data_IF_354070639931
#
_entry.id   IF_354070639931
#
_cell.length_a   1.000
_cell.length_b   1.000
_cell.length_c   1.000
_cell.angle_alpha   90.00
_cell.angle_beta   90.00
_cell.angle_gamma   90.00
#
_symmetry.space_group_name_H-M   'P 1'
#
loop_
_entity.id
_entity.type
_entity.pdbx_description
1 polymer ?
#
# COMPACT_ATOMS: atom_id res chain seq x y z
N UNK A 1 -0.42 -4.96 29.77
CA UNK A 1 -0.69 -6.12 28.68
C UNK A 1 -1.30 -5.33 27.65
N UNK A 2 -1.01 -4.78 26.24
CA UNK A 2 -2.19 -3.94 25.79
C UNK A 2 -2.91 -4.85 25.44
N UNK A 3 -4.20 -4.33 25.12
CA UNK A 3 -5.29 -5.49 24.26
C UNK A 3 -4.75 -5.62 22.69
N UNK A 4 -5.09 -6.88 22.06
CA UNK A 4 -4.75 -7.37 21.11
C UNK A 4 -6.07 -6.52 20.06
N UNK A 5 -4.60 -6.43 18.95
CA UNK A 5 -5.25 -5.38 17.67
C UNK A 5 -5.41 -5.84 16.80
N UNK A 6 -6.69 -5.71 16.09
CA UNK A 6 -7.18 -5.40 14.36
C UNK A 6 -6.27 -4.99 14.00
N UNK A 7 -6.44 -5.58 12.58
CA UNK A 7 -5.28 -4.66 11.20
C UNK A 7 -6.64 -5.30 9.96
N UNK A 8 -6.68 -3.80 9.47
CA UNK A 8 -6.79 -4.02 7.97
C UNK A 8 -5.69 -3.88 6.58
N UNK A 9 -5.57 -5.07 5.80
CA UNK A 9 -5.02 -4.90 4.86
C UNK A 9 -5.00 -4.54 3.43
N UNK A 10 -4.96 -3.87 2.71
CA UNK A 10 -5.43 -3.59 1.19
C UNK A 10 -4.18 -3.52 0.25
N UNK A 11 -4.60 -4.61 -0.92
CA UNK A 11 -3.70 -4.73 -2.02
C UNK A 11 -2.28 -5.39 -1.08
N UNK A 12 -3.35 -6.67 -0.23
CA UNK A 12 -1.93 -7.69 0.04
C UNK A 12 -1.67 -8.68 -0.68
N UNK A 13 -1.33 -8.79 -2.35
CA UNK A 13 -1.16 -9.59 -3.08
C UNK A 13 -0.02 -8.90 -3.91
N UNK A 14 0.16 -7.46 -3.71
CA UNK A 14 0.81 -6.90 -4.34
C UNK A 14 2.57 -6.80 -3.96
N UNK A 15 3.57 -6.13 -4.32
CA UNK A 15 4.84 -7.08 -3.75
C UNK A 15 5.46 -6.26 -2.05
N UNK A 16 4.78 -4.94 -2.56
CA UNK A 16 4.82 -4.55 -0.46
C UNK A 16 3.97 -5.61 0.28
N UNK A 17 2.45 -5.49 -0.02
CA UNK A 17 1.36 -5.69 0.33
C UNK A 17 1.58 -7.42 0.77
N UNK A 18 2.13 -8.55 -0.11
CA UNK A 18 2.55 -10.04 0.46
C UNK A 18 3.68 -9.65 1.56
N UNK A 19 4.75 -8.99 1.46
CA UNK A 19 5.44 -8.75 2.73
C UNK A 19 5.36 -8.23 3.81
N UNK A 20 3.53 -7.03 3.81
CA UNK A 20 3.51 -6.75 5.02
C UNK A 20 2.80 -7.42 5.58
N UNK A 21 1.33 -8.43 4.97
CA UNK A 21 0.67 -9.46 5.76
C UNK A 21 1.51 -10.19 6.38
N UNK A 22 2.82 -10.51 5.63
CA UNK A 22 3.50 -11.87 6.38
C UNK A 22 4.04 -11.33 7.75
N UNK A 23 4.73 -9.77 7.41
CA UNK A 23 5.08 -9.29 8.77
C UNK A 23 3.62 -9.41 9.68
N UNK A 24 2.60 -8.94 9.31
CA UNK A 24 1.53 -8.65 10.36
C UNK A 24 1.13 -9.97 10.67
N UNK A 25 1.24 -11.27 10.39
CA UNK A 25 0.69 -12.54 10.91
C UNK A 25 1.57 -13.08 11.72
N UNK A 26 2.97 -12.39 11.74
CA UNK A 26 3.94 -13.39 12.43
C UNK A 26 4.01 -12.12 13.98
N UNK A 27 3.06 -11.04 14.02
CA UNK A 27 3.07 -9.93 14.66
C UNK A 27 2.33 -10.44 15.81
N UNK A 28 2.94 -10.45 17.13
CA UNK A 28 2.43 -10.72 18.33
C UNK A 28 1.39 -9.51 18.71
N UNK A 29 1.31 -8.57 18.00
CA UNK A 29 0.12 -7.49 18.32
C UNK A 29 -1.07 -7.26 17.76
N UNK A 30 -1.31 -8.37 17.13
CA UNK A 30 -2.24 -8.57 16.01
C UNK A 30 -3.12 -9.88 16.18
N UNK A 31 -4.44 -9.67 16.84
CA UNK A 31 -4.95 -11.39 17.12
C UNK A 31 -5.97 -11.08 15.59
N UNK A 32 -6.32 -10.40 15.02
CA UNK A 32 -7.28 -10.70 13.04
C UNK A 32 -6.44 -9.40 12.53
N UNK A 33 -6.34 -10.29 11.35
CA UNK A 33 -6.48 -9.23 10.44
C UNK A 33 -6.91 -9.65 8.84
N UNK A 34 -7.85 -8.45 8.58
CA UNK A 34 -8.69 -8.58 7.59
C UNK A 34 -8.26 -8.20 6.21
N UNK A 35 -8.26 -8.89 5.35
CA UNK A 35 -7.10 -8.39 4.05
C UNK A 35 -8.21 -8.20 3.00
N UNK A 36 -8.39 -7.08 2.39
CA UNK A 36 -9.31 -6.78 1.22
C UNK A 36 -8.45 -6.65 -0.21
N UNK A 37 -9.32 -7.45 -1.40
CA UNK A 37 -8.65 -7.14 -2.47
C UNK A 37 -9.46 -7.99 -3.54
N UNK A 38 -8.87 -7.97 -4.52
CA UNK A 38 -9.56 -8.53 -6.28
C UNK A 38 -9.47 -10.24 -5.93
N UNK A 39 -8.67 -10.52 -5.27
CA UNK A 39 -7.97 -11.65 -5.34
C UNK A 39 -7.31 -12.59 -4.25
N UNK A 40 -7.90 -13.76 -4.01
CA UNK A 40 -7.65 -13.98 -2.37
C UNK A 40 -5.22 -14.18 -1.84
N UNK A 41 -5.13 -13.78 -1.29
CA UNK A 41 -3.82 -14.13 -1.10
C UNK A 41 -3.03 -15.06 -0.89
N UNK A 42 -4.43 -16.76 -1.14
CA UNK A 42 -3.70 -17.81 -1.19
C UNK A 42 -3.34 -18.53 0.15
N UNK A 43 -3.07 -17.10 0.95
CA UNK A 43 -2.66 -17.86 2.72
C UNK A 43 -3.82 -18.30 3.81
N UNK A 44 -3.15 -19.37 4.28
CA UNK A 44 -4.25 -19.65 5.21
C UNK A 44 -3.69 -19.85 6.99
N UNK A 45 -4.19 -18.60 7.51
CA UNK A 45 -3.67 -18.81 9.18
C UNK A 45 -5.04 -18.22 9.83
N UNK A 46 -4.82 -18.58 11.39
CA UNK A 46 -6.18 -18.29 11.92
C UNK A 46 -6.68 -17.15 12.04
N UNK A 47 -5.08 -16.19 11.91
CA UNK A 47 -5.36 -14.76 12.35
C UNK A 47 -6.37 -13.86 11.04
N UNK A 48 -6.29 -14.58 9.44
CA UNK A 48 -6.45 -13.81 9.13
C UNK A 48 -8.13 -14.20 8.03
N UNK A 49 -8.25 -13.47 7.99
CA UNK A 49 -9.78 -12.84 7.81
C UNK A 49 -9.84 -12.82 6.04
N UNK A 50 -10.58 -13.26 4.62
CA UNK A 50 -9.86 -12.23 3.41
C UNK A 50 -11.39 -11.95 2.98
N UNK A 51 -11.41 -10.95 2.19
CA UNK A 51 -12.53 -10.07 1.81
C UNK A 51 -12.05 -10.42 0.31
N UNK A 52 -12.58 -10.97 -0.70
CA UNK A 52 -12.46 -10.98 -1.90
C UNK A 52 -13.42 -10.54 -2.55
N UNK A 53 -13.46 -9.10 -3.46
CA UNK A 53 -14.46 -8.38 -4.19
C UNK A 53 -13.63 -7.37 -5.20
N UNK A 54 -14.25 -6.99 -6.32
CA UNK A 54 -13.46 -5.62 -7.07
C UNK A 54 -13.86 -4.93 -6.19
N UNK A 55 -12.70 -3.65 -6.37
CA UNK A 55 -12.38 -2.75 -5.03
C UNK A 55 -13.68 -1.61 -5.21
N UNK A 56 -13.96 -1.50 -6.77
CA UNK A 56 -15.25 -0.48 -7.03
C UNK A 56 -16.40 -0.68 -6.15
N UNK A 57 -16.28 -1.71 -5.41
CA UNK A 57 -17.01 -2.03 -4.51
C UNK A 57 -16.85 -2.05 -2.96
N UNK A 58 -15.79 -1.74 -2.61
CA UNK A 58 -15.21 -1.29 -1.11
C UNK A 58 -16.27 -0.28 -0.61
N UNK A 59 -17.38 0.32 -1.26
CA UNK A 59 -18.23 0.99 -0.33
C UNK A 59 -19.52 0.25 0.00
N UNK A 60 -19.42 -1.01 -0.60
CA UNK A 60 -20.41 -1.82 -0.05
C UNK A 60 -19.98 -2.82 1.05
N UNK A 61 -18.71 -2.60 1.11
CA UNK A 61 -19.01 -3.17 2.99
C UNK A 61 -18.84 -2.79 3.66
N UNK A 62 -20.24 -2.93 5.04
CA UNK A 62 -20.30 -2.29 5.90
C UNK A 62 -19.26 -2.84 7.46
N UNK A 63 -19.62 -1.77 8.10
CA UNK A 63 -18.82 -1.95 9.66
C UNK A 63 -18.96 -3.17 9.96
N UNK A 64 -20.07 -3.89 10.61
CA UNK A 64 -19.99 -5.11 10.78
C UNK A 64 -19.27 -6.14 9.62
N UNK A 65 -19.31 -5.92 8.56
CA UNK A 65 -18.69 -7.16 8.16
C UNK A 65 -17.13 -7.71 8.10
N UNK A 66 -16.76 -6.52 8.38
CA UNK A 66 -14.94 -6.11 9.34
C UNK A 66 -14.95 -6.18 10.67
N UNK A 67 -16.18 -5.98 11.24
CA UNK A 67 -15.79 -5.64 12.70
C UNK A 67 -14.47 -4.53 12.92
N UNK A 68 -14.33 -4.21 14.51
CA UNK A 68 -13.49 -3.22 14.89
C UNK A 68 -12.00 -3.61 14.52
N UNK A 69 -11.59 -2.49 13.52
CA UNK A 69 -10.26 -1.93 13.20
C UNK A 69 -9.83 -1.07 13.78
N UNK A 70 -8.32 -1.38 14.22
CA UNK A 70 -7.65 -0.10 14.52
C UNK A 70 -6.36 0.45 13.91
N UNK A 71 -5.66 -0.81 13.21
CA UNK A 71 -4.62 -0.40 12.32
C UNK A 71 -5.15 -0.48 10.72
N UNK A 72 -4.52 0.32 9.83
CA UNK A 72 -4.76 -0.14 8.47
C UNK A 72 -3.63 0.11 7.66
N UNK A 73 -3.57 -0.70 6.59
CA UNK A 73 -1.91 -0.86 5.93
C UNK A 73 -2.63 -0.66 4.47
N UNK A 74 -2.59 0.00 3.60
CA UNK A 74 -2.28 0.51 2.28
C UNK A 74 -1.89 0.41 1.50
N UNK A 75 -1.24 -0.78 0.86
CA UNK A 75 -0.52 -1.33 0.04
C UNK A 75 -1.06 -1.24 -1.29
N UNK A 76 -1.72 -0.65 -1.85
CA UNK A 76 -2.68 -0.53 -3.11
C UNK A 76 -1.81 0.49 -3.73
N UNK A 77 -1.87 -0.14 -4.97
CA UNK A 77 -0.66 0.68 -6.26
C UNK A 77 -0.85 -0.32 -7.68
N UNK A 78 -0.93 0.93 -8.58
CA UNK A 78 -1.03 0.27 -10.12
C UNK A 78 -0.59 0.77 -11.22
N UNK A 79 0.09 0.37 -12.12
CA UNK A 79 0.34 1.27 -13.40
C UNK A 79 0.15 1.38 -13.86
N UNK A 80 0.59 2.63 -14.63
CA UNK A 80 -0.85 3.28 -15.94
C UNK A 80 -1.02 2.71 -17.15
N UNK A 81 0.03 1.61 -17.35
CA UNK A 81 0.02 0.31 -18.37
C UNK A 81 -1.39 -0.70 -18.05
N UNK A 82 -1.58 -0.86 -16.62
CA UNK A 82 -2.38 -1.98 -15.78
C UNK A 82 -3.60 -1.17 -15.73
N UNK A 83 -3.71 0.00 -15.33
CA UNK A 83 -4.95 0.82 -15.59
C UNK A 83 -5.46 1.20 -16.55
N UNK A 84 -4.82 0.92 -17.78
CA UNK A 84 -5.02 1.63 -19.30
C UNK A 84 -5.15 3.07 -19.90
N UNK A 85 -5.08 3.75 -18.64
CA UNK A 85 -6.09 5.13 -19.36
C UNK A 85 -5.26 6.18 -17.89
N UNK A 86 -5.01 7.41 -17.88
CA UNK A 86 -4.85 8.07 -16.83
C UNK A 86 -6.16 8.42 -16.06
N UNK A 87 -7.02 8.65 -16.54
CA UNK A 87 -8.49 8.98 -15.50
C UNK A 87 -8.51 7.38 -14.63
N UNK A 88 -8.23 6.03 -15.42
CA UNK A 88 -8.43 4.99 -14.64
C UNK A 88 -6.89 4.42 -13.76
N UNK A 89 -6.19 5.13 -14.31
CA UNK A 89 -4.90 5.12 -13.16
C UNK A 89 -5.13 6.22 -11.76
N UNK A 90 -5.57 7.44 -12.16
CA UNK A 90 -6.11 8.06 -10.50
C UNK A 90 -7.13 7.46 -9.90
N UNK A 91 -8.02 6.96 -10.24
CA UNK A 91 -8.98 6.36 -9.74
C UNK A 91 -8.62 5.40 -9.22
N UNK A 92 -7.48 4.51 -9.46
CA UNK A 92 -7.13 2.81 -8.89
C UNK A 92 -6.34 3.82 -7.15
N UNK A 93 -5.31 4.89 -8.04
CA UNK A 93 -4.40 5.01 -6.72
C UNK A 93 -5.03 6.09 -5.85
N UNK A 94 -5.93 7.12 -6.03
CA UNK A 94 -6.48 7.94 -4.94
C UNK A 94 -7.95 7.30 -4.59
N UNK A 95 -8.83 6.75 -4.97
CA UNK A 95 -10.58 6.35 -4.64
C UNK A 95 -10.51 5.19 -3.50
N UNK A 96 -9.52 4.28 -4.48
CA UNK A 96 -9.64 3.32 -2.95
C UNK A 96 -9.13 3.63 -2.11
N UNK A 97 -7.53 3.88 -1.90
CA UNK A 97 -6.90 4.34 -0.66
C UNK A 97 -7.70 5.32 0.03
N UNK A 98 -8.63 5.90 -0.42
CA UNK A 98 -9.50 6.87 0.55
C UNK A 98 -10.46 6.17 1.13
N UNK A 99 -11.28 5.59 0.28
CA UNK A 99 -12.23 4.56 0.34
C UNK A 99 -11.37 3.30 1.66
N UNK A 100 -10.70 3.33 1.39
CA UNK A 100 -10.13 2.25 2.73
C UNK A 100 -9.94 3.12 3.64
N UNK A 101 -9.73 3.65 4.19
CA UNK A 101 -9.48 5.00 4.90
C UNK A 101 -10.30 5.39 5.65
N UNK A 102 -11.77 5.86 4.62
CA UNK A 102 -12.69 6.29 5.07
C UNK A 102 -13.54 4.46 6.08
N UNK A 103 -13.55 3.60 5.42
CA UNK A 103 -14.40 2.23 5.50
C UNK A 103 -13.19 1.93 7.51
N UNK A 104 -11.99 1.90 7.35
CA UNK A 104 -11.57 1.58 8.48
C UNK A 104 -11.95 2.80 9.68
N UNK A 105 -11.50 3.89 9.72
CA UNK A 105 -12.60 5.21 10.62
C UNK A 105 -13.65 4.54 10.84
N UNK A 106 -14.61 4.59 9.71
CA UNK A 106 -15.91 3.78 10.37
C UNK A 106 -15.77 2.91 11.47
N UNK A 107 -14.97 2.09 11.40
CA UNK A 107 -14.73 1.06 12.43
C UNK A 107 -13.57 0.83 13.26
N UNK A 108 -13.28 2.08 13.72
CA UNK A 108 -12.73 2.64 14.67
C UNK A 108 -11.16 2.64 14.87
N UNK A 109 -10.66 2.49 13.73
CA UNK A 109 -9.11 2.71 13.00
C UNK A 109 -8.52 4.28 13.75
N UNK A 110 -7.69 4.03 13.92
CA UNK A 110 -6.93 5.59 14.63
C UNK A 110 -5.80 5.99 13.42
N UNK A 111 -4.80 4.76 13.33
CA UNK A 111 -4.10 5.00 12.74
C UNK A 111 -4.53 3.92 10.65
N UNK A 112 -3.68 5.08 10.06
CA UNK A 112 -3.27 4.50 8.50
C UNK A 112 -1.92 4.40 8.26
N UNK A 113 -1.21 3.19 7.59
CA UNK A 113 -0.18 3.38 7.06
C UNK A 113 -0.47 3.37 5.47
N UNK A 114 0.36 4.42 4.47
CA UNK A 114 -0.07 4.34 3.21
C UNK A 114 1.43 4.52 2.21
N UNK A 115 1.40 3.40 1.21
CA UNK A 115 2.71 2.83 0.52
C UNK A 115 2.18 4.48 -0.66
N UNK A 116 3.24 5.28 -0.66
CA UNK A 116 3.27 6.16 -1.91
C UNK A 116 4.26 5.95 -2.14
N UNK A 117 5.19 7.22 -3.10
CA UNK A 117 6.72 7.57 -3.70
C UNK A 117 7.52 8.55 -3.08
N UNK A 118 8.28 8.46 -3.71
CA UNK A 118 9.50 9.56 -3.89
C UNK A 118 8.97 10.74 -4.36
N UNK A 119 9.29 11.68 -3.93
CA UNK A 119 8.98 12.87 -5.21
C UNK A 119 7.40 12.90 -4.91
N UNK A 120 6.53 12.65 -4.44
CA UNK A 120 4.77 12.85 -4.18
C UNK A 120 4.38 14.00 -4.00
N UNK A 121 3.97 14.94 -4.90
CA UNK A 121 4.02 15.84 -4.89
C UNK A 121 2.31 16.52 -6.06
N UNK A 122 0.85 16.85 -5.14
CA UNK A 122 0.07 17.05 -5.66
C UNK A 122 -0.01 18.68 -7.02
N UNK A 123 1.58 19.20 -7.08
CA UNK A 123 1.51 20.32 -7.59
C UNK A 123 2.30 19.97 -8.76
N UNK A 124 2.73 18.31 -8.76
CA UNK A 124 3.87 17.98 -9.79
C UNK A 124 2.98 17.96 -11.47
N UNK A 125 3.87 18.52 -12.33
CA UNK A 125 3.76 18.68 -13.76
C UNK A 125 4.14 16.99 -13.81
N UNK A 126 4.83 16.38 -13.35
CA UNK A 126 4.81 14.58 -13.46
C UNK A 126 3.48 14.05 -13.46
N UNK A 127 2.63 13.35 -13.91
CA UNK A 127 1.09 13.20 -13.74
C UNK A 127 1.50 11.98 -12.14
N UNK A 128 2.45 10.97 -12.70
CA UNK A 128 2.34 10.13 -11.66
C UNK A 128 2.67 10.45 -9.85
N UNK A 129 3.92 11.51 -10.15
CA UNK A 129 3.75 12.09 -8.60
C UNK A 129 2.81 13.02 -8.27
N UNK A 130 2.24 13.66 -9.45
CA UNK A 130 1.05 14.33 -8.63
C UNK A 130 0.08 13.43 -7.93
N UNK A 131 -0.44 12.13 -8.99
CA UNK A 131 -1.57 11.35 -8.46
C UNK A 131 -0.92 10.68 -6.97
N UNK A 132 0.35 10.67 -6.90
CA UNK A 132 1.12 9.96 -5.80
C UNK A 132 0.72 10.92 -4.55
N UNK A 133 0.96 12.46 -4.68
CA UNK A 133 0.47 13.87 -4.03
C UNK A 133 -1.02 13.68 -3.75
N UNK A 134 -1.79 13.60 -4.42
CA UNK A 134 -3.53 14.06 -4.45
C UNK A 134 -3.24 12.20 -3.35
N UNK A 135 -3.29 11.15 -3.82
CA UNK A 135 -3.86 10.04 -2.65
C UNK A 135 -3.33 10.24 -1.37
N UNK A 136 -1.78 10.68 -0.97
CA UNK A 136 -1.44 11.24 0.14
C UNK A 136 -2.56 12.30 1.06
N UNK A 137 -2.77 13.40 0.26
CA UNK A 137 -3.86 14.51 0.64
C UNK A 137 -5.46 13.78 0.79
N UNK A 138 -5.71 12.99 0.10
CA UNK A 138 -7.05 12.61 0.06
C UNK A 138 -6.97 11.61 1.46
N UNK A 139 -6.04 10.75 1.42
CA UNK A 139 -5.99 9.84 2.78
C UNK A 139 -6.15 10.25 3.81
N UNK A 140 -4.88 11.28 4.03
CA UNK A 140 -5.00 12.33 5.47
C UNK A 140 -6.05 13.48 5.67
N UNK A 141 -7.27 13.50 4.29
CA UNK A 141 -8.06 14.66 5.07
C UNK A 141 -9.80 13.41 5.52
N UNK A 142 -9.44 12.45 4.96
CA UNK A 142 -10.37 11.46 5.48
C UNK A 142 -10.12 11.43 7.82
N UNK A 143 -9.05 11.82 7.91
CA UNK A 143 -8.85 12.61 9.23
C UNK A 143 -8.96 11.64 10.28
N UNK A 144 -7.76 10.11 10.21
CA UNK A 144 -7.48 9.46 11.20
C UNK A 144 -6.50 10.33 11.94
N UNK A 145 -6.55 9.86 13.34
CA UNK A 145 -5.81 10.40 14.63
C UNK A 145 -4.30 10.47 13.80
N UNK A 146 -3.51 9.64 13.04
CA UNK A 146 -1.90 9.02 12.31
C UNK A 146 -2.40 8.74 11.13
N UNK A 147 -1.65 9.16 10.25
CA UNK A 147 -1.28 8.89 9.02
C UNK A 147 0.53 8.79 8.57
N UNK A 148 0.80 7.31 8.47
CA UNK A 148 2.22 7.13 8.40
C UNK A 148 2.32 6.84 6.84
N UNK A 149 3.45 7.84 5.95
CA UNK A 149 3.39 7.31 4.82
C UNK A 149 4.54 7.71 4.47
N UNK A 150 4.85 6.35 3.23
CA UNK A 150 5.86 5.61 3.18
C UNK A 150 6.25 5.42 1.65
N UNK A 151 7.53 6.12 1.42
CA UNK A 151 7.64 6.98 0.14
C UNK A 151 9.03 6.30 -0.52
N UNK A 152 8.78 5.05 -1.02
CA UNK A 152 9.91 4.90 -1.47
C UNK A 152 10.30 4.95 -2.62
N UNK A 153 11.83 4.93 -2.98
CA UNK A 153 12.21 5.26 -4.11
C UNK A 153 12.03 4.24 -5.45
N UNK A 154 12.82 3.06 -5.09
CA UNK A 154 12.66 2.07 -6.12
C UNK A 154 12.42 0.80 -5.31
N UNK A 155 11.34 0.28 -5.92
CA UNK A 155 10.85 -1.19 -5.04
C UNK A 155 11.41 -2.51 -6.12
N UNK A 156 12.37 -2.67 -5.36
CA UNK A 156 13.11 -4.09 -5.80
C UNK A 156 12.55 -5.15 -5.52
N UNK A 157 11.84 -6.15 -6.38
CA UNK A 157 11.36 -7.40 -6.45
C UNK A 157 10.49 -8.24 -7.45
N UNK A 158 10.15 -9.29 -6.85
CA UNK A 158 9.55 -9.91 -8.03
C UNK A 158 8.14 -9.37 -8.64
N UNK A 159 8.00 -8.53 -9.94
CA UNK A 159 6.83 -8.77 -9.66
C UNK A 159 6.37 -9.97 -11.08
N UNK A 160 4.79 -10.14 -11.09
CA UNK A 160 4.47 -11.45 -12.26
C UNK A 160 4.75 -10.79 -13.55
N UNK A 161 4.72 -9.32 -13.59
CA UNK A 161 4.93 -8.41 -14.88
C UNK A 161 6.11 -8.13 -15.01
N UNK A 162 6.69 -8.73 -15.99
CA UNK A 162 7.98 -8.42 -16.72
C UNK A 162 7.99 -6.66 -17.55
N UNK A 163 8.81 -6.55 -16.75
CA UNK A 163 9.62 -4.57 -16.27
C UNK A 163 10.74 -4.76 -17.24
N UNK A 164 10.84 -5.38 -18.42
CA UNK A 164 11.98 -5.44 -19.32
C UNK A 164 12.88 -3.87 -19.13
N UNK A 165 12.18 -2.89 -19.13
CA UNK A 165 13.35 -1.79 -18.88
C UNK A 165 13.92 -1.17 -17.57
N UNK A 166 12.95 -2.08 -16.28
CA UNK A 166 13.57 -1.71 -14.85
C UNK A 166 14.88 -2.79 -15.12
N UNK A 167 14.59 -3.94 -15.34
CA UNK A 167 16.08 -5.45 -15.93
C UNK A 167 16.71 -4.81 -15.96
N UNK A 168 17.14 -4.17 -17.10
CA UNK A 168 18.25 -3.36 -17.84
C UNK A 168 18.65 -2.35 -16.75
N UNK A 169 17.94 -1.61 -15.88
CA UNK A 169 18.71 -0.53 -15.01
C UNK A 169 19.00 -1.13 -13.75
N UNK A 170 18.46 -2.42 -13.22
CA UNK A 170 18.57 -2.78 -11.84
C UNK A 170 19.91 -2.90 -11.38
N UNK A 171 20.94 -3.61 -12.51
CA UNK A 171 22.63 -3.86 -12.04
C UNK A 171 23.40 -2.52 -12.07
N UNK A 172 22.50 -1.65 -13.18
CA UNK A 172 23.56 0.08 -12.84
C UNK A 172 22.96 0.63 -11.77
N UNK A 173 21.72 0.66 -11.45
CA UNK A 173 21.12 0.89 -9.74
C UNK A 173 21.76 0.38 -8.81
N UNK A 174 22.22 -1.05 -8.80
CA UNK A 174 22.86 -1.68 -7.35
C UNK A 174 24.38 -1.30 -7.72
N UNK A 175 24.91 -1.29 -8.47
CA UNK A 175 26.67 -0.66 -9.04
C UNK A 175 26.48 0.77 -8.08
N UNK A 176 25.51 1.70 -8.95
CA UNK A 176 25.89 2.89 -8.24
C UNK A 176 25.11 3.51 -6.93
N UNK A 177 24.54 2.23 -5.99
CA UNK A 177 24.19 2.58 -4.78
C UNK A 177 25.33 2.71 -3.85
N UNK A 178 26.26 1.65 -4.08
CA UNK A 178 27.77 1.66 -3.68
C UNK A 178 28.49 3.11 -3.03
N UNK A 179 28.35 3.60 -4.29
CA UNK A 179 29.27 4.71 -4.36
C UNK A 179 28.51 6.14 -4.03
N UNK A 180 27.30 5.61 -3.41
CA UNK A 180 26.44 7.08 -3.31
C UNK A 180 26.70 7.36 -1.76
N UNK A 181 26.90 8.33 -1.27
CA UNK A 181 27.68 9.38 -0.15
C UNK A 181 26.35 10.01 0.10
N UNK A 182 26.19 10.62 1.61
CA UNK A 182 25.99 11.98 1.95
C UNK A 182 24.37 11.62 1.68
N UNK A 183 23.68 12.96 1.40
CA UNK A 183 22.73 13.22 0.84
C UNK A 183 21.65 12.34 0.06
N UNK A 184 22.74 11.71 -1.07
CA UNK A 184 22.02 10.72 -1.97
C UNK A 184 21.51 9.48 -1.67
N UNK A 185 22.02 9.01 -0.39
CA UNK A 185 21.79 7.64 0.25
C UNK A 185 19.97 7.98 0.31
N UNK A 186 19.50 8.78 0.04
CA UNK A 186 17.81 8.74 0.20
C UNK A 186 17.71 8.61 -0.81
N UNK A 187 18.42 8.29 -2.13
CA UNK A 187 17.40 8.08 -3.60
C UNK A 187 18.31 6.37 -3.16
N UNK A 188 18.87 5.58 -2.61
CA UNK A 188 19.09 3.91 -2.62
C UNK A 188 17.60 3.25 -2.73
N UNK A 189 17.64 2.09 -3.64
CA UNK A 189 16.12 2.01 -3.94
C UNK A 189 16.35 0.70 -2.70
N UNK A 190 14.83 0.57 -2.47
CA UNK A 190 14.88 -0.05 -0.90
C UNK A 190 14.34 -1.60 -1.81
N UNK A 191 15.10 -3.10 -1.16
CA UNK A 191 15.09 -4.03 -1.30
C UNK A 191 13.56 -4.71 -0.64
N UNK A 192 12.83 -4.96 -1.42
CA UNK A 192 11.46 -6.11 -1.01
C UNK A 192 12.66 -7.31 -0.72
N UNK A 193 12.84 -7.83 0.54
CA UNK A 193 13.61 -8.92 1.31
C UNK A 193 12.90 -10.06 1.11
N UNK A 194 13.00 -11.07 0.05
CA UNK A 194 12.60 -12.50 0.46
C UNK A 194 12.84 -13.18 1.33
#
# INVERSE_FOLDING_TARGET
MTAPKAALIVGATGVVGRHCLDELLQAGRYARIVAIGRRSTGKKHSKLAEIVLPLDRLGDIRAPDIGPIDDVFCCLGTTQKNAGSQPAFRHIEVEFPRASARLAKANGATHIALVSSLGADSRSANFYLKVKGEVEAAVTAEGLDSVSIFRPSLLLGDREEFRWKEKLSEPLLRGLGVFMIGSARALRPILAVH
#
